data_IF_022936977399
#
_entry.id   IF_022936977399
#
_cell.length_a   1.000
_cell.length_b   1.000
_cell.length_c   1.000
_cell.angle_alpha   90.00
_cell.angle_beta   90.00
_cell.angle_gamma   90.00
#
_symmetry.space_group_name_H-M   'P 1'
#
loop_
_entity.id
_entity.type
_entity.pdbx_description
1 polymer ?
#
# COMPACT_ATOMS: atom_id res chain seq x y z
N UNK A 1 0.25 -11.22 48.38
CA UNK A 1 0.70 -11.96 47.48
C UNK A 1 0.31 -12.92 46.58
N UNK A 2 -0.52 -12.87 45.69
CA UNK A 2 -1.06 -13.65 44.95
C UNK A 2 -1.58 -12.95 43.22
N UNK A 3 -0.86 -13.35 42.63
CA UNK A 3 -0.94 -12.74 41.27
C UNK A 3 -1.45 -13.76 40.34
N UNK A 4 -2.92 -13.95 40.29
CA UNK A 4 -3.62 -14.26 39.39
C UNK A 4 -3.22 -14.48 38.29
N UNK A 5 -2.27 -14.84 37.14
CA UNK A 5 -1.78 -14.88 35.79
C UNK A 5 -2.83 -15.68 35.57
N UNK A 6 -3.99 -15.20 35.34
CA UNK A 6 -5.15 -15.47 33.91
C UNK A 6 -4.63 -15.66 32.66
N UNK A 7 -3.66 -16.89 32.04
CA UNK A 7 -3.17 -16.79 30.87
C UNK A 7 -4.80 -16.64 30.17
N UNK A 8 -5.07 -15.60 29.83
CA UNK A 8 -5.82 -14.92 28.42
C UNK A 8 -5.32 -15.22 27.36
N UNK A 9 -5.36 -16.38 26.81
CA UNK A 9 -4.61 -17.00 25.46
C UNK A 9 -4.88 -15.70 24.15
N UNK A 10 -3.72 -15.04 23.44
CA UNK A 10 -3.90 -14.62 22.56
C UNK A 10 -4.50 -15.80 21.45
N UNK A 11 -5.31 -15.99 21.39
CA UNK A 11 -5.72 -16.77 19.99
C UNK A 11 -5.66 -15.64 18.95
N UNK A 12 -4.67 -15.77 18.51
CA UNK A 12 -4.86 -14.58 16.84
C UNK A 12 -5.76 -15.69 15.92
N UNK A 13 -6.81 -15.08 15.59
CA UNK A 13 -7.93 -15.54 15.02
C UNK A 13 -7.24 -15.29 13.28
N UNK A 14 -6.06 -15.45 12.74
CA UNK A 14 -6.38 -15.45 11.45
C UNK A 14 -6.55 -16.55 10.50
N UNK A 15 -8.37 -16.62 10.30
CA UNK A 15 -8.65 -17.22 9.59
C UNK A 15 -8.89 -16.47 8.13
N UNK A 16 -8.12 -16.42 7.61
CA UNK A 16 -8.21 -16.36 6.22
C UNK A 16 -8.72 -17.68 4.86
N UNK A 17 -10.23 -17.89 5.44
CA UNK A 17 -10.90 -18.68 4.54
C UNK A 17 -10.68 -18.98 2.76
N UNK A 18 -9.52 -18.60 2.12
CA UNK A 18 -9.85 -18.98 1.01
C UNK A 18 -9.37 -20.54 0.68
N UNK A 19 -9.92 -21.62 0.67
CA UNK A 19 -9.48 -22.94 0.19
C UNK A 19 -10.72 -23.03 -0.77
N UNK A 20 -10.76 -22.46 -1.31
CA UNK A 20 -11.46 -23.31 -2.71
C UNK A 20 -10.39 -24.13 -3.59
N UNK A 21 -10.98 -25.35 -3.57
CA UNK A 21 -10.40 -26.31 -4.51
C UNK A 21 -9.22 -25.91 -5.52
N UNK A 22 -8.01 -25.88 -5.99
CA UNK A 22 -6.94 -26.37 -7.14
C UNK A 22 -7.05 -27.75 -7.05
N UNK A 23 -7.74 -28.54 -8.71
CA UNK A 23 -6.99 -29.67 -8.47
C UNK A 23 -5.34 -29.65 -8.79
N UNK A 24 -4.70 -30.68 -8.31
CA UNK A 24 -3.69 -30.91 -8.52
C UNK A 24 -3.68 -31.41 -10.73
N UNK A 25 -3.18 -30.96 -11.51
CA UNK A 25 -2.55 -31.40 -12.07
C UNK A 25 -1.45 -30.47 -12.87
N UNK A 26 -0.27 -30.95 -12.73
CA UNK A 26 1.20 -30.57 -12.73
C UNK A 26 1.05 -29.79 -14.18
N UNK A 27 0.63 -29.83 -15.30
CA UNK A 27 0.39 -29.25 -16.35
C UNK A 27 -0.09 -27.73 -16.27
N UNK A 28 -0.66 -27.09 -15.34
CA UNK A 28 -1.34 -26.04 -15.08
C UNK A 28 -0.73 -24.90 -14.25
N UNK A 29 0.83 -24.72 -14.19
CA UNK A 29 1.38 -23.91 -14.10
C UNK A 29 1.95 -23.05 -15.02
N UNK A 30 2.07 -23.22 -16.30
CA UNK A 30 2.40 -22.81 -17.40
C UNK A 30 1.57 -21.55 -18.20
N UNK A 31 0.09 -21.50 -17.54
CA UNK A 31 -0.68 -20.25 -18.02
C UNK A 31 -0.20 -19.28 -17.36
N UNK A 32 1.21 -18.16 -17.82
CA UNK A 32 1.45 -17.21 -17.62
C UNK A 32 0.24 -16.12 -17.88
N UNK A 33 -0.96 -16.01 -16.86
CA UNK A 33 -1.59 -14.86 -17.04
C UNK A 33 -0.83 -13.25 -17.21
N UNK A 34 -1.15 -12.99 -18.36
CA UNK A 34 -1.09 -11.90 -19.53
C UNK A 34 -1.24 -10.48 -17.87
N UNK A 35 -0.23 -9.85 -17.54
CA UNK A 35 0.13 -9.15 -16.81
C UNK A 35 -0.84 -8.18 -17.09
N UNK A 36 -1.34 -7.68 -17.19
CA UNK A 36 -2.01 -5.85 -17.57
C UNK A 36 -1.12 -4.89 -17.42
N UNK A 37 -0.09 -4.58 -18.39
CA UNK A 37 0.69 -3.92 -18.15
C UNK A 37 0.13 -2.34 -18.82
N UNK A 38 -0.64 -1.33 -17.47
CA UNK A 38 -0.83 -0.39 -17.76
C UNK A 38 0.40 0.53 -18.29
N UNK A 39 0.52 1.35 -19.57
CA UNK A 39 1.45 2.45 -19.96
C UNK A 39 1.10 3.62 -18.90
N UNK A 40 1.48 4.11 -17.64
CA UNK A 40 1.63 5.32 -17.18
C UNK A 40 2.36 6.46 -18.30
N UNK A 41 1.79 6.82 -18.51
CA UNK A 41 2.23 8.17 -19.32
C UNK A 41 2.87 9.41 -18.92
N UNK A 42 2.24 9.95 -17.40
CA UNK A 42 2.95 10.72 -16.64
C UNK A 42 3.49 9.93 -15.78
N UNK A 43 5.05 11.23 -15.34
CA UNK A 43 6.03 9.86 -13.82
C UNK A 43 5.49 10.24 -12.91
N UNK A 44 5.64 9.20 -11.99
CA UNK A 44 5.14 8.57 -10.86
C UNK A 44 4.72 10.03 -9.72
N UNK A 45 6.31 10.38 -9.31
CA UNK A 45 6.38 11.67 -8.94
C UNK A 45 4.87 12.53 -8.73
N UNK A 46 4.84 12.76 -9.94
CA UNK A 46 3.81 14.22 -10.33
C UNK A 46 2.16 13.47 -10.37
N UNK A 47 2.36 12.63 -10.23
CA UNK A 47 0.98 11.55 -10.07
C UNK A 47 1.02 11.40 -8.73
N UNK A 48 1.74 11.23 -8.01
CA UNK A 48 2.07 11.38 -5.94
C UNK A 48 1.21 12.33 -5.51
N UNK A 49 1.97 13.35 -6.50
CA UNK A 49 2.15 15.26 -5.96
C UNK A 49 0.86 15.82 -6.05
N UNK A 50 -0.23 15.44 -7.49
CA UNK A 50 -1.18 15.32 -7.65
C UNK A 50 -2.37 14.99 -6.45
N UNK A 51 -1.90 13.86 -6.40
CA UNK A 51 -3.16 12.86 -5.36
C UNK A 51 -2.56 13.68 -4.21
N UNK A 52 -1.61 13.91 -3.57
CA UNK A 52 -1.53 14.59 -1.52
C UNK A 52 -2.32 15.61 -2.09
N UNK A 53 -2.28 16.90 -3.15
CA UNK A 53 -2.79 17.90 -3.23
C UNK A 53 -4.23 18.01 -3.07
N UNK A 54 -5.28 16.83 -3.96
CA UNK A 54 -6.62 16.40 -3.77
C UNK A 54 -7.22 15.82 -2.47
N UNK A 55 -6.06 15.55 -1.73
CA UNK A 55 -6.37 14.69 -0.24
C UNK A 55 -6.27 15.78 0.73
N UNK A 56 -5.60 16.48 0.06
CA UNK A 56 -5.57 17.91 1.24
C UNK A 56 -7.21 18.57 0.94
N UNK A 57 -7.37 19.14 -0.05
CA UNK A 57 -8.14 19.89 -0.75
C UNK A 57 -9.73 19.31 -0.07
N UNK A 58 -9.64 17.74 -0.31
CA UNK A 58 -10.88 16.92 0.36
C UNK A 58 -10.75 17.10 2.02
N UNK A 59 -9.30 17.15 2.84
CA UNK A 59 -9.22 17.22 4.09
C UNK A 59 -10.16 18.51 4.41
N UNK A 60 -9.74 19.94 3.90
CA UNK A 60 -10.21 20.91 3.75
C UNK A 60 -11.92 21.24 4.63
N UNK A 61 -12.34 20.38 3.14
CA UNK A 61 -13.64 20.37 2.71
C UNK A 61 -14.42 19.54 4.03
N UNK A 62 -13.67 18.64 4.53
CA UNK A 62 -14.12 17.86 5.70
C UNK A 62 -14.08 17.92 6.98
N UNK A 63 -15.36 18.05 7.76
CA UNK A 63 -14.99 18.63 9.91
C UNK A 63 -14.32 17.57 10.09
N UNK A 64 -13.89 18.51 11.40
CA UNK A 64 -12.70 17.54 12.22
C UNK A 64 -13.27 16.49 12.25
N UNK A 65 -12.35 15.81 12.08
CA UNK A 65 -12.46 13.97 12.53
C UNK A 65 -11.75 12.65 12.07
N UNK A 66 -12.19 11.59 12.49
CA UNK A 66 -11.09 10.42 11.69
C UNK A 66 -10.69 10.45 10.50
N UNK A 67 -12.01 10.87 9.50
CA UNK A 67 -11.61 10.78 7.94
C UNK A 67 -11.31 11.58 7.57
N UNK A 68 -10.72 13.41 8.22
CA UNK A 68 -9.84 14.29 8.28
C UNK A 68 -8.71 14.21 8.75
N UNK A 69 -8.29 13.31 9.52
CA UNK A 69 -7.33 12.58 9.95
C UNK A 69 -6.47 11.47 8.72
N UNK A 70 -7.41 10.89 8.40
CA UNK A 70 -7.07 9.59 7.01
C UNK A 70 -6.55 10.38 6.29
N UNK A 71 -7.55 11.77 5.19
CA UNK A 71 -7.20 12.35 4.78
C UNK A 71 -5.78 12.83 4.43
N UNK A 72 -5.44 13.51 5.56
CA UNK A 72 -4.41 14.18 6.03
C UNK A 72 -3.27 13.06 5.96
N UNK A 73 -3.18 11.67 6.41
CA UNK A 73 -2.18 10.96 6.65
C UNK A 73 -1.93 10.43 5.32
N UNK A 74 -3.02 10.40 4.24
CA UNK A 74 -2.71 9.40 2.81
C UNK A 74 -2.05 10.57 2.36
N UNK A 75 -2.41 11.61 2.23
CA UNK A 75 -1.86 13.07 1.64
C UNK A 75 -0.58 13.38 2.42
N UNK A 76 -0.14 13.13 3.58
CA UNK A 76 1.53 12.66 3.84
C UNK A 76 2.17 11.57 3.08
N UNK A 77 1.87 10.56 3.21
CA UNK A 77 2.55 9.36 2.39
C UNK A 77 2.90 9.66 1.01
N UNK A 78 1.63 10.33 0.07
CA UNK A 78 1.75 10.63 -1.25
C UNK A 78 2.98 11.25 -1.04
N UNK A 79 3.31 12.42 -0.62
CA UNK A 79 4.13 13.59 -0.71
C UNK A 79 5.29 12.55 -0.15
N UNK A 80 5.49 11.86 0.65
CA UNK A 80 6.49 11.23 0.91
C UNK A 80 7.10 10.24 0.10
N UNK A 81 6.24 9.27 -0.72
CA UNK A 81 6.60 8.57 -1.71
C UNK A 81 6.94 9.53 -2.86
N UNK A 82 5.99 10.86 -3.24
CA UNK A 82 7.03 11.46 -4.04
C UNK A 82 8.13 12.04 -3.95
N UNK A 83 8.65 12.07 -2.91
CA UNK A 83 10.14 12.40 -2.58
C UNK A 83 10.93 11.25 -2.44
N UNK A 84 10.71 10.14 -2.11
CA UNK A 84 11.37 8.77 -2.39
C UNK A 84 11.75 8.39 -4.24
N UNK A 85 10.69 8.75 -4.56
CA UNK A 85 10.81 8.45 -6.12
C UNK A 85 11.70 9.39 -6.77
N UNK A 86 11.68 10.44 -6.60
CA UNK A 86 12.85 11.46 -7.15
C UNK A 86 14.32 10.71 -6.08
N UNK A 87 14.45 10.72 -5.31
CA UNK A 87 15.69 9.58 -4.54
C UNK A 87 15.97 8.57 -5.55
N UNK A 88 15.15 7.88 -5.78
CA UNK A 88 15.76 6.38 -6.83
C UNK A 88 15.75 6.70 -8.01
N UNK A 89 15.35 7.64 -8.67
CA UNK A 89 15.61 7.95 -9.91
C UNK A 89 17.02 8.85 -10.40
N UNK A 90 17.40 9.33 -8.85
CA UNK A 90 18.61 10.37 -9.35
C UNK A 90 20.07 9.39 -9.97
N UNK A 91 20.73 10.16 -10.62
CA UNK A 91 21.72 9.50 -11.51
C UNK A 91 22.89 8.85 -10.41
N UNK A 92 23.18 9.61 -9.75
CA UNK A 92 23.94 8.96 -8.51
C UNK A 92 24.28 8.02 -7.95
N UNK A 93 22.75 7.31 -8.03
CA UNK A 93 21.99 5.97 -7.36
C UNK A 93 22.55 4.72 -8.49
N UNK A 94 22.58 4.90 -9.46
CA UNK A 94 22.25 3.90 -10.51
C UNK A 94 23.82 3.38 -10.76
N UNK A 95 24.07 1.82 -10.74
CA UNK A 95 25.32 1.69 -10.77
C UNK A 95 25.71 1.97 -12.45
N UNK A 96 27.47 2.04 -12.76
CA UNK A 96 27.18 2.31 -14.28
C UNK A 96 27.46 0.84 -14.79
N UNK A 97 26.82 1.47 -16.24
CA UNK A 97 26.26 0.13 -16.94
C UNK A 97 28.22 -0.69 -17.36
#
# INVERSE_FOLDING_TARGET
>A
MYVQLSPHSPVVSIGDENAGCAPASLEYWSSAMPRRRFKQTSPLDQRLTEQAQRLRKEAQGTPPGIERERLIRRARQAETASHMQEWLTSPGLKPPG
#
